data_IF_934520084792
#
_entry.id   IF_934520084792
#
_cell.length_a   1.000
_cell.length_b   1.000
_cell.length_c   1.000
_cell.angle_alpha   90.00
_cell.angle_beta   90.00
_cell.angle_gamma   90.00
#
_symmetry.space_group_name_H-M   'P 1'
#
loop_
_entity.id
_entity.type
_entity.pdbx_description
1 polymer ?
#
# COMPACT_ATOMS: atom_id res chain seq x y z
N UNK A 1 -17.79 -10.91 -2.75
CA UNK A 1 -17.60 -11.10 -0.95
C UNK A 1 -16.62 -9.71 -0.22
N UNK A 2 -16.97 -8.94 -0.74
CA UNK A 2 -16.13 -7.27 -0.94
C UNK A 2 -16.44 -7.18 1.19
N UNK A 3 -17.59 -7.63 2.12
CA UNK A 3 -17.56 -7.30 3.20
C UNK A 3 -17.14 -8.34 4.23
N UNK A 4 -16.73 -9.68 3.47
CA UNK A 4 -16.07 -10.55 4.28
C UNK A 4 -14.47 -10.53 4.31
N UNK A 5 -13.83 -9.75 3.13
CA UNK A 5 -12.46 -8.79 3.01
C UNK A 5 -11.99 -7.75 3.96
N UNK A 6 -13.30 -7.09 3.98
CA UNK A 6 -13.06 -5.80 5.37
C UNK A 6 -13.46 -6.39 6.27
N UNK A 7 -14.02 -7.58 6.49
CA UNK A 7 -14.06 -7.66 8.30
C UNK A 7 -12.83 -8.58 8.64
N UNK A 8 -12.39 -9.21 7.41
CA UNK A 8 -11.05 -10.02 8.06
C UNK A 8 -9.80 -8.87 8.26
N UNK A 9 -9.81 -7.85 7.26
CA UNK A 9 -8.75 -7.07 7.37
C UNK A 9 -9.37 -5.76 8.50
N UNK A 10 -10.09 -5.43 9.02
CA UNK A 10 -10.49 -5.20 10.58
C UNK A 10 -10.15 -6.18 11.48
N UNK A 11 -10.21 -7.40 11.44
CA UNK A 11 -9.93 -8.11 12.56
C UNK A 11 -8.28 -8.19 12.49
N UNK A 12 -7.74 -8.53 11.60
CA UNK A 12 -6.14 -8.37 11.28
C UNK A 12 -5.60 -6.74 12.02
N UNK A 13 -6.13 -5.61 11.82
CA UNK A 13 -5.80 -5.05 12.25
C UNK A 13 -6.32 -4.63 13.66
N UNK A 14 -6.79 -5.27 14.05
CA UNK A 14 -7.77 -5.13 15.95
C UNK A 14 -6.57 -6.06 16.44
N UNK A 15 -6.21 -6.93 15.90
CA UNK A 15 -4.97 -7.86 16.66
C UNK A 15 -3.85 -7.71 16.69
N UNK A 16 -3.55 -6.95 15.63
CA UNK A 16 -1.81 -5.71 15.60
C UNK A 16 -2.17 -4.48 16.24
N UNK A 17 -3.25 -4.23 16.68
CA UNK A 17 -3.15 -2.69 17.15
C UNK A 17 -3.43 -3.42 19.22
N UNK A 18 -3.72 -4.59 19.43
CA UNK A 18 -3.69 -5.16 20.82
C UNK A 18 -2.23 -5.98 20.85
N UNK A 19 -1.71 -6.45 19.67
CA UNK A 19 -0.31 -6.98 20.07
C UNK A 19 0.29 -6.02 20.39
N UNK A 20 0.55 -4.51 19.55
CA UNK A 20 1.13 -3.54 19.88
C UNK A 20 0.79 -2.61 21.14
N UNK A 21 -0.07 -3.04 21.65
CA UNK A 21 -0.38 -2.68 22.77
C UNK A 21 0.50 -3.18 24.12
N UNK A 22 -0.06 -4.65 24.15
CA UNK A 22 0.32 -5.85 25.14
C UNK A 22 2.38 -5.39 24.58
N UNK A 23 2.31 -5.46 23.71
CA UNK A 23 4.37 -4.95 23.24
C UNK A 23 4.48 -3.95 24.02
N UNK A 24 4.22 -2.85 23.87
CA UNK A 24 4.07 -1.49 24.23
C UNK A 24 4.19 -1.06 26.42
N UNK A 25 3.16 -2.54 26.55
CA UNK A 25 3.08 -2.57 28.13
C UNK A 25 4.18 -3.30 28.80
N UNK A 26 4.31 -4.22 28.12
CA UNK A 26 5.77 -5.09 28.59
C UNK A 26 7.08 -4.58 28.55
N UNK A 27 6.96 -3.76 27.09
CA UNK A 27 8.09 -3.74 27.03
C UNK A 27 8.73 -2.20 27.07
N UNK A 28 8.19 -1.45 28.62
CA UNK A 28 8.76 -0.12 29.28
C UNK A 28 10.07 0.12 29.11
N UNK A 29 10.89 -1.05 29.29
CA UNK A 29 12.46 -0.25 29.89
C UNK A 29 12.55 0.48 29.20
N UNK A 30 12.81 1.71 29.14
CA UNK A 30 14.19 2.80 28.84
C UNK A 30 15.35 1.85 28.47
N UNK A 31 15.34 2.26 27.31
CA UNK A 31 17.16 1.79 25.91
C UNK A 31 17.65 2.97 25.89
N UNK A 32 19.04 3.19 25.99
CA UNK A 32 19.47 4.09 24.88
C UNK A 32 20.16 3.18 23.52
N UNK A 33 20.08 3.59 22.36
CA UNK A 33 20.36 3.12 21.15
C UNK A 33 21.64 3.80 21.33
N UNK A 34 22.29 3.08 20.91
CA UNK A 34 24.40 3.72 20.78
C UNK A 34 24.43 3.32 18.84
N UNK A 35 24.96 4.15 18.04
CA UNK A 35 25.03 3.99 16.75
C UNK A 35 26.28 4.72 16.76
N UNK A 36 27.03 3.92 16.19
CA UNK A 36 28.58 4.48 15.99
C UNK A 36 28.98 5.63 17.63
N UNK A 37 29.42 6.25 17.03
CA UNK A 37 29.06 7.52 18.37
C UNK A 37 27.74 8.55 18.02
N UNK A 38 26.59 8.19 17.56
CA UNK A 38 26.19 8.79 18.09
C UNK A 38 25.05 8.10 18.91
N UNK A 39 24.30 8.34 19.64
CA UNK A 39 23.79 8.08 20.80
C UNK A 39 22.12 8.88 20.88
N UNK A 40 20.61 7.67 21.14
CA UNK A 40 19.71 8.21 21.42
C UNK A 40 19.28 9.01 22.76
N UNK A 41 18.40 9.56 22.91
CA UNK A 41 17.84 9.95 24.19
C UNK A 41 17.42 8.06 24.72
N UNK A 42 17.13 8.18 26.03
CA UNK A 42 17.07 6.89 26.32
C UNK A 42 15.39 7.13 27.07
N UNK A 43 15.03 6.35 26.08
CA UNK A 43 12.97 5.92 25.74
C UNK A 43 13.00 4.73 25.51
N UNK A 44 11.79 3.94 26.00
CA UNK A 44 11.04 3.05 25.80
C UNK A 44 11.32 2.29 24.92
N UNK A 45 12.05 1.07 24.44
CA UNK A 45 12.37 0.11 23.79
C UNK A 45 11.44 -0.08 22.69
N UNK A 46 9.97 -0.05 23.46
CA UNK A 46 8.86 -0.56 22.53
C UNK A 46 8.37 0.69 21.25
N UNK A 47 8.67 1.81 22.10
CA UNK A 47 8.30 3.01 20.96
C UNK A 47 9.33 2.99 19.68
N UNK A 48 10.76 2.44 19.85
CA UNK A 48 11.52 2.84 18.62
C UNK A 48 11.11 1.62 17.38
N UNK A 49 10.62 0.32 18.50
CA UNK A 49 9.99 -0.68 17.39
C UNK A 49 8.96 -0.32 16.98
N UNK A 50 7.95 0.39 17.02
CA UNK A 50 6.39 0.46 17.01
C UNK A 50 6.34 1.92 15.87
N UNK A 51 7.53 3.05 16.10
CA UNK A 51 8.04 3.65 15.12
C UNK A 51 8.56 3.14 13.79
N UNK A 52 9.23 2.42 14.22
CA UNK A 52 10.13 1.83 12.71
C UNK A 52 9.14 0.98 12.06
N UNK A 53 8.26 0.74 12.41
CA UNK A 53 7.25 -0.53 12.31
C UNK A 53 6.25 0.71 11.81
N UNK A 54 6.15 1.27 12.28
CA UNK A 54 4.63 2.49 11.30
C UNK A 54 5.07 2.71 9.96
N UNK A 55 6.66 3.26 10.39
CA UNK A 55 7.48 3.70 8.95
C UNK A 55 7.52 2.78 7.86
N UNK A 56 7.77 1.71 8.19
CA UNK A 56 8.00 0.46 6.92
C UNK A 56 6.76 0.25 6.13
N UNK A 57 5.63 0.03 7.22
CA UNK A 57 4.21 0.04 6.82
C UNK A 57 3.54 1.38 5.68
N UNK A 58 3.74 2.72 6.33
CA UNK A 58 3.92 3.39 5.30
C UNK A 58 4.87 3.78 4.00
N UNK A 59 5.92 3.30 4.41
CA UNK A 59 6.81 3.03 3.26
C UNK A 59 6.03 2.15 2.32
N UNK A 60 6.02 0.85 2.72
CA UNK A 60 5.14 -0.83 1.97
C UNK A 60 3.88 0.07 1.06
N UNK A 61 2.96 0.45 1.84
CA UNK A 61 1.82 1.43 1.26
C UNK A 61 2.20 2.54 -0.29
N UNK A 62 3.42 3.37 0.33
CA UNK A 62 3.60 4.36 -0.38
C UNK A 62 4.31 3.51 -1.88
N UNK A 63 4.87 2.25 -1.86
CA UNK A 63 5.97 1.57 -2.92
C UNK A 63 4.48 0.87 -3.58
N UNK A 64 3.71 0.18 -2.95
CA UNK A 64 2.43 -0.05 -3.84
C UNK A 64 1.25 0.97 -4.33
N UNK A 65 1.52 2.00 -3.83
CA UNK A 65 0.73 3.11 -4.25
C UNK A 65 1.72 3.24 -5.57
N UNK A 66 2.58 3.63 -5.79
CA UNK A 66 3.58 3.84 -6.63
C UNK A 66 3.24 3.32 -8.04
N UNK A 67 3.62 1.36 -8.01
CA UNK A 67 3.31 0.70 -8.43
C UNK A 67 2.01 0.35 -9.36
N UNK A 68 0.97 0.45 -8.51
CA UNK A 68 -0.28 0.56 -8.76
C UNK A 68 -0.74 1.70 -9.69
N UNK A 69 -0.20 2.85 -9.14
CA UNK A 69 -0.73 4.41 -10.43
C UNK A 69 0.27 4.12 -11.55
N UNK A 70 1.44 3.37 -11.72
CA UNK A 70 1.99 3.25 -12.92
C UNK A 70 1.72 2.35 -13.88
N UNK A 71 1.02 1.17 -13.34
CA UNK A 71 -0.25 0.30 -13.79
C UNK A 71 -1.10 0.69 -14.58
N UNK A 72 -1.79 1.31 -13.72
CA UNK A 72 -3.41 1.82 -13.85
C UNK A 72 -3.24 3.55 -15.61
N UNK A 73 -2.06 3.86 -14.89
CA UNK A 73 -1.63 5.05 -16.29
C UNK A 73 -1.20 3.81 -17.53
N UNK A 74 -0.56 2.61 -16.99
CA UNK A 74 -0.20 2.12 -18.68
C UNK A 74 -1.35 1.32 -19.12
N UNK A 75 -2.09 0.95 -18.57
CA UNK A 75 -3.95 0.46 -18.89
C UNK A 75 -4.71 1.52 -19.27
N UNK A 76 -4.71 2.90 -19.01
CA UNK A 76 -5.29 3.99 -19.66
C UNK A 76 -4.96 4.17 -20.95
N UNK A 77 -3.66 4.10 -21.04
CA UNK A 77 -3.08 4.34 -22.33
C UNK A 77 -3.36 3.47 -23.29
N UNK A 78 -3.43 2.22 -23.20
CA UNK A 78 -3.55 0.94 -23.58
C UNK A 78 -4.87 1.04 -23.93
N UNK A 79 -5.93 1.29 -23.34
CA UNK A 79 -7.41 1.86 -23.80
C UNK A 79 -8.21 1.98 -24.33
N UNK A 80 -6.94 3.72 -24.77
CA UNK A 80 -7.17 4.61 -25.70
C UNK A 80 -7.09 3.92 -27.26
N UNK A 81 -5.89 3.01 -27.47
CA UNK A 81 -5.80 2.94 -28.49
C UNK A 81 -6.38 1.14 -28.85
N UNK A 82 -7.11 0.93 -28.21
CA UNK A 82 -8.03 -0.30 -27.91
C UNK A 82 -9.47 0.52 -28.53
N UNK A 83 -9.60 1.70 -28.15
CA UNK A 83 -10.90 2.19 -28.38
C UNK A 83 -10.62 2.79 -30.01
N UNK A 84 -9.45 3.19 -30.16
CA UNK A 84 -9.08 3.50 -31.76
C UNK A 84 -8.87 2.39 -32.97
N UNK A 85 -8.96 1.82 -32.41
CA UNK A 85 -8.83 0.38 -33.84
C UNK A 85 -10.61 0.27 -33.31
N UNK A 86 -10.71 -0.32 -32.13
CA UNK A 86 -12.12 -0.03 -32.56
C UNK A 86 -13.52 0.49 -33.12
N UNK A 87 -13.18 1.87 -32.86
CA UNK A 87 -13.59 2.89 -34.03
C UNK A 87 -13.03 2.84 -35.83
N UNK A 88 -11.99 2.53 -35.96
CA UNK A 88 -11.49 1.77 -37.18
C UNK A 88 -12.52 0.68 -38.15
N UNK A 89 -12.40 -0.05 -37.20
CA UNK A 89 -13.11 -1.28 -37.60
C UNK A 89 -14.76 -1.24 -37.89
N UNK A 90 -15.41 -0.23 -37.07
CA UNK A 90 -16.12 0.29 -37.04
C UNK A 90 -16.91 1.09 -38.12
N UNK A 91 -16.02 2.02 -38.96
CA UNK A 91 -15.80 2.46 -39.95
C UNK A 91 -15.75 2.18 -41.19
N UNK A 92 -14.92 1.28 -41.08
CA UNK A 92 -14.76 -0.03 -42.21
C UNK A 92 -16.00 -0.73 -43.10
N UNK A 93 -16.08 -1.41 -41.75
CA UNK A 93 -17.77 -2.04 -41.42
C UNK A 93 -18.67 -1.20 -42.23
N UNK A 94 -19.18 -0.17 -41.68
CA UNK A 94 -20.37 0.70 -42.01
C UNK A 94 -20.49 1.48 -43.57
N UNK A 95 -18.80 1.52 -44.32
CA UNK A 95 -18.54 1.65 -45.71
C UNK A 95 -18.69 0.46 -45.99
N UNK A 96 -18.27 -0.80 -45.80
CA UNK A 96 -18.31 -1.99 -46.69
C UNK A 96 -19.98 -2.58 -46.58
N UNK A 97 -20.98 -2.17 -45.74
CA UNK A 97 -22.62 -2.22 -46.26
C UNK A 97 -22.81 -0.87 -46.83
N UNK A 98 -22.65 0.03 -47.14
CA UNK A 98 -22.76 1.45 -48.02
C UNK A 98 -22.14 1.18 -49.35
N UNK A 99 -21.46 0.43 -49.57
CA UNK A 99 -21.01 -0.09 -50.80
C UNK A 99 -21.49 -0.97 -51.73
#
# INVERSE_FOLDING_TARGET
>A
MQWLKRALLIIVLLLVALATLDFMLENRQNVTLQFLELQSPALPLSLFIVVAFVLGGLLGVFLGWMITARLRLQLMLQSNELNRHRKEIDKLRTQAIKG
#
